data_IF_226122091639
#
_entry.id   IF_226122091639
#
_cell.length_a   1.000
_cell.length_b   1.000
_cell.length_c   1.000
_cell.angle_alpha   90.00
_cell.angle_beta   90.00
_cell.angle_gamma   90.00
#
_symmetry.space_group_name_H-M   'P 1'
#
loop_
_entity.id
_entity.type
_entity.pdbx_description
1 polymer ?
#
# COMPACT_ATOMS: atom_id res chain seq x y z
N UNK A 1 16.86 -17.73 3.32
CA UNK A 1 15.56 -16.46 2.88
C UNK A 1 14.93 -16.80 1.83
N UNK A 2 13.29 -17.14 1.68
CA UNK A 2 12.53 -17.34 0.70
C UNK A 2 12.17 -15.60 0.54
N UNK A 3 11.24 -15.55 -1.01
CA UNK A 3 10.80 -14.39 -0.97
C UNK A 3 9.90 -14.62 -0.66
N UNK A 4 9.34 -12.97 0.35
CA UNK A 4 8.00 -12.59 1.17
C UNK A 4 7.07 -12.19 -0.23
N UNK A 5 5.98 -12.85 0.00
CA UNK A 5 4.55 -11.85 -0.91
C UNK A 5 4.44 -10.20 -0.52
N UNK A 6 4.96 -9.24 -1.28
CA UNK A 6 4.64 -8.30 -1.41
C UNK A 6 2.76 -8.34 -1.22
N UNK A 7 2.34 -7.20 -0.30
CA UNK A 7 0.66 -7.18 -0.30
C UNK A 7 0.46 -5.84 -0.01
N UNK A 8 0.97 -4.92 -0.31
CA UNK A 8 0.78 -3.23 -0.77
C UNK A 8 2.36 -2.46 -0.45
N UNK A 9 1.90 -1.09 -0.43
CA UNK A 9 3.43 0.05 -0.44
C UNK A 9 2.40 0.96 0.27
N UNK A 10 3.59 1.06 1.24
CA UNK A 10 3.42 2.68 1.80
C UNK A 10 4.15 3.69 1.10
N UNK A 11 3.57 4.82 0.98
CA UNK A 11 4.40 6.01 0.17
C UNK A 11 4.30 7.38 1.35
N UNK A 12 5.79 7.65 1.07
CA UNK A 12 6.11 8.62 2.18
C UNK A 12 6.04 9.66 1.08
N UNK A 13 5.48 10.85 1.24
CA UNK A 13 5.15 11.64 0.04
C UNK A 13 5.28 13.44 0.81
N UNK A 14 6.18 12.76 2.06
CA UNK A 14 6.34 14.17 2.86
C UNK A 14 6.78 15.65 2.35
N UNK A 15 7.57 15.45 1.32
CA UNK A 15 8.24 16.45 0.55
C UNK A 15 7.69 17.01 -0.76
N UNK A 16 6.61 16.16 -0.87
CA UNK A 16 5.59 16.02 -2.40
C UNK A 16 4.52 17.34 -1.84
N UNK A 17 4.07 18.48 -3.66
CA UNK A 17 2.79 18.42 -3.39
C UNK A 17 1.84 17.18 -3.16
N UNK A 18 0.69 17.93 -2.86
CA UNK A 18 -0.72 17.04 -3.52
C UNK A 18 -0.69 16.39 -4.38
N UNK A 19 -0.73 17.36 -5.68
CA UNK A 19 -0.89 16.56 -6.60
C UNK A 19 -0.04 15.86 -7.30
N UNK A 20 1.81 16.05 -6.91
CA UNK A 20 2.52 14.70 -6.97
C UNK A 20 2.35 13.40 -6.37
N UNK A 21 1.84 13.67 -4.66
CA UNK A 21 1.87 12.79 -4.02
C UNK A 21 0.49 11.54 -5.09
N UNK A 22 -0.45 12.23 -5.44
CA UNK A 22 -1.44 11.51 -5.95
C UNK A 22 -0.84 11.12 -7.42
N UNK A 23 0.16 12.04 -8.52
CA UNK A 23 0.45 11.39 -9.38
C UNK A 23 1.42 10.04 -9.41
N UNK A 24 1.99 10.09 -7.81
CA UNK A 24 2.94 9.33 -8.03
C UNK A 24 2.40 7.59 -6.92
N UNK A 25 0.96 7.75 -6.32
CA UNK A 25 0.70 6.93 -5.92
C UNK A 25 -0.69 6.31 -7.02
N UNK A 26 -0.68 6.87 -8.09
CA UNK A 26 -1.56 6.61 -9.18
C UNK A 26 -0.88 5.48 -10.07
N UNK A 27 0.68 6.33 -9.94
CA UNK A 27 1.71 5.52 -10.89
C UNK A 27 1.64 4.06 -10.48
N UNK A 28 1.71 4.04 -9.05
CA UNK A 28 2.37 2.82 -8.32
C UNK A 28 1.03 1.91 -7.94
N UNK A 29 0.18 2.44 -8.04
CA UNK A 29 -1.48 1.47 -7.99
C UNK A 29 -1.42 0.54 -9.20
N UNK A 30 -1.00 1.50 -10.84
CA UNK A 30 -1.50 0.79 -11.70
C UNK A 30 -0.28 0.20 -12.07
N UNK A 31 0.89 0.47 -12.01
CA UNK A 31 2.09 -0.05 -11.87
C UNK A 31 2.14 -2.12 -11.96
N UNK A 32 1.83 -1.81 -10.17
CA UNK A 32 1.31 -2.93 -9.03
C UNK A 32 0.40 -4.30 -9.43
N UNK A 33 -0.94 -3.39 -9.32
CA UNK A 33 -2.15 -3.57 -9.16
C UNK A 33 -2.43 -3.77 -7.35
N UNK A 34 -1.39 -3.37 -6.73
CA UNK A 34 -1.52 -3.65 -5.45
C UNK A 34 -2.00 -2.24 -4.83
N UNK A 35 -2.20 -2.51 -3.86
CA UNK A 35 -2.90 -0.98 -2.39
C UNK A 35 -1.75 0.09 -2.54
N UNK A 36 -1.93 1.14 -2.20
CA UNK A 36 -0.54 2.00 -2.25
C UNK A 36 -1.43 3.34 -1.83
N UNK A 37 -1.11 3.60 -0.19
CA UNK A 37 -1.65 5.18 0.53
C UNK A 37 -0.43 5.30 0.94
N UNK A 38 -0.33 6.96 1.38
CA UNK A 38 0.28 7.53 2.30
C UNK A 38 -0.26 7.44 3.46
N UNK A 39 0.34 7.10 4.62
CA UNK A 39 -0.35 6.72 5.90
C UNK A 39 -0.04 7.76 6.71
N UNK A 40 0.56 9.01 6.15
CA UNK A 40 0.73 9.82 7.25
C UNK A 40 0.12 10.82 6.71
N UNK A 41 -0.57 10.79 5.63
CA UNK A 41 -1.52 11.97 4.80
C UNK A 41 -3.23 11.47 4.61
N UNK A 42 -3.22 10.08 4.64
CA UNK A 42 -4.43 9.73 4.10
C UNK A 42 -5.20 8.71 4.84
N UNK A 43 -3.77 8.06 5.75
CA UNK A 43 -4.30 6.96 7.19
C UNK A 43 -3.74 5.47 6.69
N UNK A 44 -3.81 4.63 7.63
CA UNK A 44 -3.34 3.51 7.39
C UNK A 44 -4.64 2.55 7.02
N UNK A 45 -6.08 2.86 6.49
CA UNK A 45 -6.67 1.97 6.58
C UNK A 45 -6.93 0.87 4.92
N UNK A 46 -6.40 1.38 3.88
CA UNK A 46 -6.32 0.54 3.03
C UNK A 46 -5.41 -0.86 3.11
N UNK A 47 -4.28 -0.47 4.02
CA UNK A 47 -3.11 -1.28 4.01
C UNK A 47 -3.28 -2.42 5.08
N UNK A 48 -3.91 -1.84 5.78
CA UNK A 48 -4.48 -3.00 6.79
C UNK A 48 -5.21 -3.79 6.68
N UNK A 49 -6.00 -3.10 5.70
CA UNK A 49 -6.90 -4.45 5.15
C UNK A 49 -6.54 -5.24 4.30
N UNK A 50 -5.55 -4.55 3.36
CA UNK A 50 -4.40 -5.21 2.69
C UNK A 50 -3.96 -6.83 3.48
N UNK A 51 -3.24 -6.27 4.94
CA UNK A 51 -2.99 -7.38 5.68
C UNK A 51 -4.05 -8.06 6.34
N UNK A 52 -5.49 -7.90 6.81
CA UNK A 52 -6.49 -8.57 7.53
C UNK A 52 -6.42 -9.60 6.50
N UNK A 53 -6.47 -9.15 5.01
CA UNK A 53 -6.97 -10.15 3.99
C UNK A 53 -5.93 -11.01 3.41
N UNK A 54 -4.96 -10.50 3.70
CA UNK A 54 -3.64 -11.64 3.47
C UNK A 54 -3.56 -12.49 4.29
N UNK A 55 -3.88 -12.41 5.80
CA UNK A 55 -3.79 -13.41 7.01
C UNK A 55 -4.83 -13.96 6.67
N UNK A 56 -6.01 -13.92 6.41
CA UNK A 56 -7.31 -15.03 6.18
C UNK A 56 -6.77 -15.78 4.95
N UNK A 57 -6.04 -15.28 4.56
CA UNK A 57 -5.80 -16.56 3.20
C UNK A 57 -4.37 -17.51 3.52
N UNK A 58 -3.57 -17.31 4.98
CA UNK A 58 -2.51 -17.77 4.83
C UNK A 58 -2.76 -18.74 6.24
N UNK A 59 -3.08 -17.84 7.53
CA UNK A 59 -3.75 -18.42 8.73
C UNK A 59 -5.02 -19.36 8.76
N UNK A 60 -4.63 -21.24 8.20
CA UNK A 60 -6.61 -21.13 8.90
C UNK A 60 -7.15 -21.14 9.89
N UNK A 61 -8.31 -21.10 10.02
CA UNK A 61 -9.04 -20.91 11.12
C UNK A 61 -8.87 -21.87 12.28
#
# INVERSE_FOLDING_TARGET
MFPSKVIGFALNSKNASEFEAEKVRARIKEKHCLPVCDVLREGSDELVEAILNYKKKIIPA
#
